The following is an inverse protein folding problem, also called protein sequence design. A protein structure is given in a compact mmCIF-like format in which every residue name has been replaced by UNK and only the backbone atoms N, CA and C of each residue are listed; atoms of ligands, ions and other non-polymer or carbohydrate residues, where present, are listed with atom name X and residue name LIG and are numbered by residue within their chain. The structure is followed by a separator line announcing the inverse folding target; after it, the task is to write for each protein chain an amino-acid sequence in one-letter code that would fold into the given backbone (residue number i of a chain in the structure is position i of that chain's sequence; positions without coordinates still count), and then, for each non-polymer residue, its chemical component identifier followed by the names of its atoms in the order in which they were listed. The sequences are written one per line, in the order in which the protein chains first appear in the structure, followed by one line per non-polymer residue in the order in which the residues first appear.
data_IF_331736194054
#
_entry.id   IF_331736194054
#
_cell.length_a   1.000
_cell.length_b   1.000
_cell.length_c   1.000
_cell.angle_alpha   90.00
_cell.angle_beta   90.00
_cell.angle_gamma   90.00
#
_symmetry.space_group_name_H-M   'P 1'
#
loop_
_entity.id
_entity.type
_entity.pdbx_description
1 polymer ?
#
# COMPACT_ATOMS: atom_id res chain seq x y z
N UNK A 1 14.07 -25.18 0.05
CA UNK A 1 14.63 -24.21 0.12
C UNK A 1 14.53 -23.10 -0.85
N UNK A 2 13.71 -21.70 -0.62
CA UNK A 2 13.32 -20.73 -1.40
C UNK A 2 14.66 -20.27 -2.47
N UNK A 3 14.25 -20.35 -3.58
CA UNK A 3 14.80 -19.35 -4.55
C UNK A 3 14.33 -18.04 -4.11
N UNK A 4 15.59 -17.34 -4.55
CA UNK A 4 15.27 -15.68 -4.99
C UNK A 4 16.30 -14.89 -5.59
N UNK A 5 15.38 -13.88 -6.03
CA UNK A 5 15.70 -12.66 -6.82
C UNK A 5 16.24 -11.60 -6.15
N UNK A 6 16.59 -10.62 -6.41
CA UNK A 6 16.22 -9.06 -6.07
C UNK A 6 15.04 -8.22 -6.40
N UNK A 7 14.42 -9.04 -7.48
CA UNK A 7 13.03 -9.14 -6.95
C UNK A 7 11.82 -9.44 -6.14
N UNK A 8 12.46 -10.24 -5.26
CA UNK A 8 11.66 -11.42 -4.65
C UNK A 8 12.08 -12.98 -4.93
N UNK A 9 11.30 -13.81 -4.14
CA UNK A 9 10.79 -15.12 -4.84
C UNK A 9 10.68 -15.47 -5.86
N UNK A 10 10.85 -16.49 -6.35
CA UNK A 10 10.60 -17.17 -7.42
C UNK A 10 9.74 -17.66 -7.17
N UNK A 11 8.49 -17.73 -7.97
CA UNK A 11 6.96 -18.73 -7.77
C UNK A 11 6.99 -19.60 -8.81
N UNK A 12 7.89 -19.77 -10.04
CA UNK A 12 7.67 -20.47 -10.88
C UNK A 12 8.69 -22.24 -10.59
N UNK A 13 8.91 -22.06 -9.11
CA UNK A 13 9.33 -23.31 -8.61
C UNK A 13 7.71 -23.56 -8.04
N UNK A 14 6.73 -23.51 -7.69
CA UNK A 14 5.51 -23.85 -7.04
C UNK A 14 5.65 -24.51 -8.06
N UNK A 15 4.37 -25.76 -7.80
CA UNK A 15 4.40 -26.74 -8.55
C UNK A 15 2.81 -26.03 -9.00
N UNK A 16 2.04 -25.44 -8.32
CA UNK A 16 1.08 -24.60 -9.16
C UNK A 16 1.44 -23.66 -10.41
N UNK A 17 2.64 -23.35 -10.49
CA UNK A 17 3.05 -22.61 -11.82
C UNK A 17 3.68 -23.35 -12.87
N UNK A 18 3.92 -24.86 -12.52
CA UNK A 18 4.93 -25.39 -12.66
C UNK A 18 4.90 -25.66 -14.55
N UNK A 19 3.64 -25.53 -14.97
CA UNK A 19 3.44 -25.23 -16.92
C UNK A 19 3.62 -24.03 -17.12
N UNK A 20 4.06 -23.18 -16.30
CA UNK A 20 4.43 -21.92 -16.89
C UNK A 20 5.88 -21.83 -17.63
N UNK A 21 6.01 -21.42 -18.84
CA UNK A 21 6.91 -20.70 -19.60
C UNK A 21 7.79 -19.48 -19.28
N UNK A 22 9.14 -19.90 -18.19
CA UNK A 22 9.83 -19.33 -17.61
C UNK A 22 10.06 -19.06 -16.20
N UNK A 23 11.05 -18.39 -15.61
CA UNK A 23 11.06 -18.36 -14.08
C UNK A 23 10.53 -16.51 -14.07
N UNK A 24 9.76 -17.19 -12.99
CA UNK A 24 9.17 -15.26 -12.56
C UNK A 24 9.48 -15.62 -10.98
N UNK A 25 9.76 -13.83 -10.66
CA UNK A 25 9.75 -13.45 -9.54
C UNK A 25 8.65 -12.37 -8.74
N UNK A 26 8.23 -12.29 -8.04
CA UNK A 26 6.94 -11.68 -7.61
C UNK A 26 7.59 -10.45 -6.46
N UNK A 27 7.48 -9.19 -6.74
CA UNK A 27 7.80 -7.65 -5.71
C UNK A 27 6.70 -7.29 -5.36
N UNK A 28 6.49 -7.86 -4.48
CA UNK A 28 5.36 -6.77 -3.70
C UNK A 28 6.08 -5.76 -2.33
N UNK A 29 5.28 -5.02 -1.72
CA UNK A 29 5.83 -4.03 -0.14
C UNK A 29 5.97 -4.91 0.64
N UNK A 30 4.83 -5.26 0.72
CA UNK A 30 4.98 -6.50 1.95
C UNK A 30 6.06 -7.44 2.17
N UNK A 31 7.14 -7.66 1.01
CA UNK A 31 8.10 -8.42 1.05
C UNK A 31 9.63 -7.29 1.60
N UNK A 32 9.18 -6.01 1.67
CA UNK A 32 10.32 -5.25 2.16
C UNK A 32 9.56 -4.92 3.59
N UNK A 33 10.90 -4.86 4.55
CA UNK A 33 10.53 -4.19 5.79
C UNK A 33 10.13 -2.93 6.23
N UNK A 34 8.63 -2.96 7.09
CA UNK A 34 7.64 -2.03 7.24
C UNK A 34 7.38 -2.03 8.55
N UNK A 35 6.54 -1.33 9.26
CA UNK A 35 6.37 -0.92 10.60
C UNK A 35 5.12 -0.11 10.99
N UNK A 36 3.77 -1.36 10.70
CA UNK A 36 2.75 -1.25 10.69
C UNK A 36 2.33 -0.94 12.13
N UNK A 37 2.94 -1.46 13.55
CA UNK A 37 2.63 -2.02 14.56
C UNK A 37 2.80 -0.65 14.95
N UNK A 38 3.76 0.35 15.21
CA UNK A 38 3.82 1.69 15.37
C UNK A 38 2.78 2.61 14.76
N UNK A 39 2.58 2.21 13.69
CA UNK A 39 1.69 3.36 12.70
C UNK A 39 0.34 3.04 13.46
N UNK A 40 0.18 1.76 13.65
CA UNK A 40 -1.62 1.59 14.21
C UNK A 40 -1.61 2.52 15.57
N UNK A 41 -0.24 1.70 16.67
CA UNK A 41 -0.38 2.36 18.03
C UNK A 41 0.10 3.97 18.06
N UNK A 42 0.29 4.37 17.34
CA UNK A 42 -0.09 6.08 17.25
C UNK A 42 -1.25 6.66 16.71
N UNK A 43 -2.22 5.67 15.80
CA UNK A 43 -3.63 5.76 15.66
C UNK A 43 -4.44 5.51 16.45
N UNK A 44 -4.21 4.69 17.31
CA UNK A 44 -5.30 4.31 18.71
C UNK A 44 -4.59 5.66 19.52
N UNK A 45 -4.12 5.93 19.54
CA UNK A 45 -3.60 7.31 20.68
C UNK A 45 -4.21 8.68 20.23
N UNK A 46 -4.42 8.71 18.63
CA UNK A 46 -5.01 10.10 18.00
C UNK A 46 -5.73 10.70 18.79
N UNK A 47 -5.98 11.85 19.15
CA UNK A 47 -7.10 12.84 19.52
C UNK A 47 -7.81 13.64 18.46
N UNK A 48 -7.00 13.41 17.73
CA UNK A 48 -7.99 14.38 16.24
C UNK A 48 -7.81 13.78 15.03
N UNK A 49 -8.84 13.80 14.21
CA UNK A 49 -8.62 12.89 12.82
C UNK A 49 -7.09 13.86 12.06
N UNK A 50 -7.04 14.76 12.32
CA UNK A 50 -5.52 14.73 11.61
C UNK A 50 -4.58 14.41 12.16
N UNK A 51 -4.38 14.35 13.08
CA UNK A 51 -3.15 13.57 14.35
C UNK A 51 -3.31 11.79 13.71
N UNK A 52 -4.49 11.27 13.88
CA UNK A 52 -4.87 9.90 13.24
C UNK A 52 -4.28 9.80 12.06
N UNK A 53 -5.01 10.49 11.15
CA UNK A 53 -4.20 10.41 9.84
C UNK A 53 -2.61 10.60 9.39
N UNK A 54 -1.70 11.54 9.80
CA UNK A 54 -0.34 11.58 10.12
C UNK A 54 -0.02 10.40 10.70
N UNK A 55 -0.29 9.76 11.91
CA UNK A 55 -0.56 8.48 12.57
C UNK A 55 -0.36 7.07 11.29
N UNK A 56 -1.39 7.41 10.54
CA UNK A 56 -1.57 6.30 9.88
C UNK A 56 -0.69 6.46 8.25
N UNK A 57 -0.03 7.70 7.68
CA UNK A 57 0.56 7.66 6.79
C UNK A 57 2.22 7.03 6.43
N UNK A 58 2.34 6.32 7.89
CA UNK A 58 3.46 5.36 8.06
C UNK A 58 3.29 4.07 7.75
N UNK A 59 1.47 3.43 7.75
CA UNK A 59 1.16 2.11 7.74
C UNK A 59 1.43 2.07 5.67
N UNK A 60 2.16 0.83 5.69
CA UNK A 60 2.34 0.57 4.47
C UNK A 60 2.10 -0.57 3.78
N UNK A 61 1.69 -2.01 4.42
CA UNK A 61 0.67 -3.59 4.12
C UNK A 61 0.04 -3.68 5.15
N UNK A 62 -1.26 -4.64 4.88
CA UNK A 62 -1.69 -4.33 3.48
C UNK A 62 -2.41 -3.08 3.46
N UNK A 63 -2.63 -2.50 1.71
CA UNK A 63 -3.51 -0.89 1.32
C UNK A 63 -4.56 -1.47 2.15
N UNK A 64 -5.07 0.06 3.16
CA UNK A 64 -6.15 -0.04 3.74
C UNK A 64 -6.58 1.44 3.56
N UNK A 65 -7.79 1.68 3.39
CA UNK A 65 -8.52 3.09 3.98
C UNK A 65 -8.67 3.14 5.40
N UNK A 66 -8.33 3.94 5.90
CA UNK A 66 -8.59 4.02 7.46
C UNK A 66 -9.21 5.14 7.40
N UNK A 67 -10.63 4.90 8.27
CA UNK A 67 -11.76 6.10 8.69
C UNK A 67 -11.20 6.52 10.05
N UNK A 68 -11.84 7.46 10.25
CA UNK A 68 -11.55 8.19 11.81
C UNK A 68 -13.03 9.22 12.11
N UNK A 69 -13.04 9.56 13.12
CA UNK A 69 -13.71 10.73 13.73
C UNK A 69 -13.31 11.16 15.07
N UNK A 70 -13.96 12.51 15.54
CA UNK A 70 -13.33 12.90 16.74
C UNK A 70 -14.30 13.36 17.09
N UNK A 71 -14.02 13.94 18.68
CA UNK A 71 -15.02 14.61 19.94
C UNK A 71 -15.61 16.28 19.68
N UNK A 72 -14.40 16.68 18.33
CA UNK A 72 -14.89 17.99 17.79
C UNK A 72 -15.77 17.68 16.52
N UNK A 73 -16.47 16.88 16.08
CA UNK A 73 -16.85 16.21 15.01
C UNK A 73 -16.82 16.57 13.77
N UNK A 74 -15.16 16.20 13.57
CA UNK A 74 -14.59 16.05 12.07
C UNK A 74 -14.68 14.58 12.01
N UNK A 75 -14.64 14.33 10.52
CA UNK A 75 -14.51 12.68 10.14
C UNK A 75 -13.47 12.83 8.96
N UNK A 76 -12.55 11.99 9.01
CA UNK A 76 -11.37 12.00 8.21
C UNK A 76 -11.29 10.28 7.15
N UNK A 77 -10.75 10.48 6.28
CA UNK A 77 -10.32 9.21 5.74
C UNK A 77 -8.72 9.41 4.74
N UNK A 78 -7.97 8.15 4.72
CA UNK A 78 -6.88 8.46 4.24
C UNK A 78 -6.56 6.97 3.54
N UNK A 79 -5.97 6.57 2.86
CA UNK A 79 -5.37 5.73 1.86
C UNK A 79 -4.12 5.36 2.46
N UNK A 80 -3.99 4.38 3.23
CA UNK A 80 -2.14 4.15 3.75
C UNK A 80 -1.82 2.63 3.03
N UNK A 81 -0.65 2.93 2.44
CA UNK A 81 -0.20 1.54 1.54
C UNK A 81 1.18 2.18 1.19
N UNK A 82 2.02 1.55 1.12
CA UNK A 82 3.26 1.89 0.29
C UNK A 82 2.98 1.48 -1.58
N UNK A 83 3.19 1.84 -1.76
CA UNK A 83 3.19 1.38 -3.48
C UNK A 83 3.96 2.05 -4.54
N UNK A 84 4.50 1.22 -5.43
CA UNK A 84 5.16 2.22 -6.46
C UNK A 84 4.83 2.98 -7.33
N UNK A 85 5.61 3.97 -7.74
CA UNK A 85 4.81 5.21 -8.25
C UNK A 85 4.80 5.47 -10.00
N UNK A 86 4.14 4.54 -10.01
CA UNK A 86 3.83 4.03 -11.52
C UNK A 86 3.27 5.39 -12.42
N UNK A 87 3.52 5.56 -13.87
CA UNK A 87 3.18 6.20 -14.62
C UNK A 87 1.53 5.90 -15.16
N UNK A 88 0.28 6.42 -14.99
CA UNK A 88 -1.31 6.51 -15.32
C UNK A 88 -0.67 5.74 -16.24
N UNK A 89 -0.21 6.18 -17.54
CA UNK A 89 0.22 5.64 -18.68
C UNK A 89 0.18 3.87 -18.96
N UNK A 90 1.05 3.32 -17.71
CA UNK A 90 1.73 2.15 -17.49
C UNK A 90 0.50 0.92 -17.51
N UNK A 91 -0.62 1.17 -17.64
CA UNK A 91 -1.66 -0.09 -17.85
C UNK A 91 -1.51 -0.75 -16.06
N UNK A 92 -2.37 -1.71 -15.93
CA UNK A 92 -2.28 -2.75 -15.30
C UNK A 92 -1.47 -4.13 -15.29
N UNK A 93 -0.65 -4.19 -16.48
CA UNK A 93 -0.09 -5.33 -16.19
C UNK A 93 1.01 -5.64 -15.21
N UNK A 94 0.58 -7.04 -14.54
CA UNK A 94 1.25 -7.51 -13.62
C UNK A 94 2.88 -8.26 -13.88
N UNK A 95 2.92 -8.67 -15.33
CA UNK A 95 4.02 -8.94 -15.43
C UNK A 95 4.90 -7.98 -16.52
N UNK A 96 5.96 -8.02 -15.99
CA UNK A 96 7.16 -6.75 -16.16
C UNK A 96 8.26 -7.31 -16.58
N UNK A 97 9.17 -7.03 -17.47
CA UNK A 97 10.52 -6.73 -17.47
C UNK A 97 11.25 -6.33 -16.28
N UNK A 98 12.74 -7.12 -15.95
CA UNK A 98 13.55 -6.62 -14.94
C UNK A 98 13.69 -5.14 -15.65
N UNK A 99 14.04 -4.72 -16.34
CA UNK A 99 14.06 -2.89 -16.60
C UNK A 99 13.14 -1.91 -15.95
N UNK A 100 12.16 -2.68 -16.43
CA UNK A 100 10.49 -1.69 -16.01
C UNK A 100 10.20 -1.87 -14.59
N UNK A 101 10.54 -2.86 -14.13
CA UNK A 101 10.47 -3.30 -12.42
C UNK A 101 11.21 -2.27 -12.03
N UNK A 102 12.49 -2.08 -12.18
CA UNK A 102 13.51 -1.18 -11.68
C UNK A 102 13.39 0.48 -11.82
N UNK A 103 12.54 0.50 -13.00
CA UNK A 103 11.95 1.59 -13.26
C UNK A 103 11.10 2.40 -12.65
N UNK A 104 10.00 1.27 -12.20
CA UNK A 104 8.71 1.19 -11.39
C UNK A 104 8.90 1.78 -10.01
N UNK A 105 9.77 0.73 -8.90
CA UNK A 105 10.59 0.79 -8.02
C UNK A 105 11.32 2.08 -7.46
N UNK A 106 11.74 2.65 -8.40
CA UNK A 106 12.56 4.08 -7.88
C UNK A 106 11.51 4.71 -6.93
N UNK A 107 10.66 5.08 -7.10
CA UNK A 107 10.11 5.78 -5.97
C UNK A 107 8.94 5.31 -5.54
N UNK A 108 8.66 5.31 -4.00
CA UNK A 108 7.34 4.50 -3.66
C UNK A 108 6.37 5.92 -2.90
N UNK A 109 5.09 5.65 -3.24
CA UNK A 109 4.12 6.62 -2.40
C UNK A 109 3.99 5.99 -1.13
N UNK A 110 3.48 6.89 -0.38
CA UNK A 110 2.90 6.48 1.02
C UNK A 110 1.65 7.29 1.18
N UNK A 111 0.93 7.10 2.70
CA UNK A 111 -0.30 7.84 3.27
C UNK A 111 0.13 8.64 3.05
N UNK A 112 1.17 9.62 2.60
CA UNK A 112 1.10 11.20 2.44
C UNK A 112 0.12 11.63 0.87
N UNK A 113 0.60 10.35 -0.11
CA UNK A 113 0.79 11.14 -1.33
C UNK A 113 -0.71 10.25 -2.03
N UNK A 114 -1.03 9.54 -0.96
CA UNK A 114 -2.57 8.66 -1.93
C UNK A 114 -3.41 9.49 -1.35
N UNK A 115 -4.60 8.76 -1.82
CA UNK A 115 -6.31 9.95 -1.38
C UNK A 115 -5.97 9.79 -0.02
N UNK A 116 -6.38 11.20 0.34
CA UNK A 116 -7.11 11.69 2.09
C UNK A 116 -8.37 12.76 1.88
N UNK A 117 -8.97 12.48 2.50
CA UNK A 117 -10.30 13.51 2.63
C UNK A 117 -10.90 13.51 4.23
N UNK A 118 -10.84 15.56 4.59
CA UNK A 118 -11.05 15.85 5.97
C UNK A 118 -12.21 16.87 5.58
N UNK A 119 -13.65 16.04 6.60
CA UNK A 119 -14.94 17.02 6.57
C UNK A 119 -15.34 17.43 5.24
N UNK A 120 -15.65 16.51 4.37
CA UNK A 120 -16.40 16.36 2.80
C UNK A 120 -17.69 17.26 3.20
N UNK A 121 -18.35 18.17 1.59
CA UNK A 121 -18.89 18.76 1.75
C UNK A 121 -20.47 18.31 1.69
N UNK A 122 -20.74 16.74 1.52
CA UNK A 122 -21.51 15.89 1.37
C UNK A 122 -21.82 15.41 2.92
N UNK A 123 -20.67 15.84 4.29
CA UNK A 123 -21.03 15.45 5.58
C UNK A 123 -20.76 14.08 5.95
N UNK A 124 -20.37 12.97 5.29
CA UNK A 124 -20.35 11.77 5.62
C UNK A 124 -19.25 11.48 4.58
N UNK A 125 -18.42 10.26 5.75
CA UNK A 125 -17.35 9.09 4.99
C UNK A 125 -17.95 7.85 4.77
N UNK A 126 -17.88 7.08 3.54
CA UNK A 126 -18.41 5.81 3.75
C UNK A 126 -16.90 5.05 2.92
N UNK A 127 -16.56 3.80 3.43
CA UNK A 127 -15.37 2.85 2.31
C UNK A 127 -16.64 1.45 2.96
N UNK A 128 -15.99 1.17 1.13
CA UNK A 128 -16.95 -0.14 1.49
C UNK A 128 -15.97 -0.97 0.14
N UNK A 129 -15.35 -2.43 0.57
CA UNK A 129 -15.04 -3.48 -0.31
C UNK A 129 -16.43 -4.56 -0.84
N UNK A 130 -16.41 -4.55 -1.76
CA UNK A 130 -17.57 -5.45 -2.54
C UNK A 130 -17.42 -7.12 -1.77
#
# INVERSE_FOLDING_TARGET
MTRQTPYGPILSDLDLLSDTDGTFAVRWTGHTVTDETTALLKAMRARSVPEFQTAVEGFAFPPLTFLAADDAGNVGAVTAARVPARAPEQGFDIITSPEQSDRDWRRLWDGRDLPHSVNPSQGFIASRRW
#
